data_IF_499977644921
#
_entry.id   IF_499977644921
#
_cell.length_a   1.000
_cell.length_b   1.000
_cell.length_c   1.000
_cell.angle_alpha   90.00
_cell.angle_beta   90.00
_cell.angle_gamma   90.00
#
_symmetry.space_group_name_H-M   'P 1'
#
loop_
_entity.id
_entity.type
_entity.pdbx_description
1 polymer ?
#
# COMPACT_ATOMS: atom_id res chain seq x y z
N UNK A 1 8.31 -19.41 8.56
CA UNK A 1 7.39 -18.78 8.81
C UNK A 1 7.30 -17.83 7.49
N UNK A 2 6.18 -17.48 6.49
CA UNK A 2 6.37 -16.83 5.35
C UNK A 2 5.03 -15.24 5.74
N UNK A 3 5.75 -14.32 5.03
CA UNK A 3 4.94 -13.25 5.47
C UNK A 3 4.41 -12.90 3.93
N UNK A 4 2.91 -12.35 3.75
CA UNK A 4 2.68 -11.98 2.68
C UNK A 4 1.65 -10.52 2.57
N UNK A 5 2.38 -9.61 1.80
CA UNK A 5 1.21 -8.74 1.57
C UNK A 5 -0.14 -8.78 0.17
N UNK A 6 -1.15 -8.52 0.29
CA UNK A 6 -2.30 -8.64 -0.34
C UNK A 6 -2.78 -7.12 -0.69
N UNK A 7 -2.43 -6.54 -2.08
CA UNK A 7 -2.50 -5.62 -2.77
C UNK A 7 -3.65 -5.17 -4.01
N UNK A 8 -4.51 -5.40 -3.53
CA UNK A 8 -5.53 -5.87 -4.99
C UNK A 8 -6.02 -7.39 -5.03
N UNK A 9 -5.58 -7.35 -6.36
CA UNK A 9 -4.93 -9.13 -6.75
C UNK A 9 -3.24 -9.25 -6.01
N UNK A 10 -2.59 -8.70 -6.69
CA UNK A 10 -0.96 -8.55 -6.19
C UNK A 10 -0.70 -9.09 -4.65
N UNK A 11 0.22 -9.92 -5.01
CA UNK A 11 0.74 -11.11 -3.85
C UNK A 11 2.39 -10.35 -3.75
N UNK A 12 2.79 -10.24 -2.53
CA UNK A 12 4.20 -9.71 -1.94
C UNK A 12 4.77 -10.13 -0.87
N UNK A 13 5.53 -11.05 -0.99
CA UNK A 13 6.29 -11.86 0.16
C UNK A 13 7.12 -11.11 0.48
N UNK A 14 7.00 -10.81 1.89
CA UNK A 14 7.67 -9.75 2.83
C UNK A 14 8.18 -10.44 3.66
N UNK A 15 9.55 -9.46 4.39
CA UNK A 15 10.56 -10.34 5.77
C UNK A 15 9.86 -9.27 6.21
N UNK A 16 9.26 -8.27 6.14
CA UNK A 16 8.77 -7.48 7.95
C UNK A 16 7.33 -6.42 7.45
N UNK A 17 7.01 -5.91 8.12
CA UNK A 17 6.23 -5.10 8.07
C UNK A 17 5.79 -4.71 9.26
N UNK A 18 5.69 -3.39 9.09
CA UNK A 18 6.08 -2.27 10.24
C UNK A 18 5.08 -0.64 10.23
N UNK A 19 3.57 -1.07 10.95
CA UNK A 19 3.35 0.51 10.70
C UNK A 19 4.37 1.70 11.94
N UNK A 20 4.52 2.58 11.47
CA UNK A 20 5.09 3.17 12.22
C UNK A 20 4.27 4.91 12.14
N UNK A 21 4.93 5.92 13.24
CA UNK A 21 4.55 7.01 13.01
C UNK A 21 5.78 8.05 13.30
N UNK A 22 5.90 8.89 12.32
CA UNK A 22 7.43 9.76 12.47
C UNK A 22 6.74 10.89 13.92
N UNK A 23 7.31 10.87 14.96
CA UNK A 23 6.96 12.22 16.06
C UNK A 23 7.85 13.57 15.25
N UNK A 24 8.64 13.88 14.65
CA UNK A 24 9.29 15.05 13.73
C UNK A 24 8.36 15.59 12.88
N UNK A 25 7.23 15.30 12.46
CA UNK A 25 6.61 15.61 11.20
C UNK A 25 5.00 15.29 11.41
N UNK A 26 4.35 16.03 12.55
CA UNK A 26 2.85 16.42 12.76
C UNK A 26 2.22 15.11 12.63
N UNK A 27 2.78 13.91 12.96
CA UNK A 27 2.06 12.42 13.47
C UNK A 27 2.00 11.84 12.44
N UNK A 28 2.61 11.92 11.07
CA UNK A 28 2.58 11.00 9.54
C UNK A 28 2.34 9.85 9.88
N UNK A 29 1.55 8.80 9.70
CA UNK A 29 1.66 7.46 9.91
C UNK A 29 2.19 6.77 8.27
N UNK A 30 3.03 5.62 8.87
CA UNK A 30 3.80 4.91 6.87
C UNK A 30 3.77 3.39 7.78
N UNK A 31 3.59 3.00 6.33
CA UNK A 31 3.61 1.32 6.81
C UNK A 31 5.14 0.92 6.16
N UNK A 32 5.95 0.83 6.83
CA UNK A 32 7.13 0.63 6.09
C UNK A 32 7.06 -1.40 5.98
N UNK A 33 7.53 -1.81 4.84
CA UNK A 33 7.83 -3.23 4.78
C UNK A 33 9.13 -3.19 3.61
N UNK A 34 9.58 -4.48 4.38
CA UNK A 34 10.72 -5.03 4.06
C UNK A 34 10.67 -6.08 3.08
N UNK A 35 11.09 -6.40 1.80
CA UNK A 35 10.77 -6.89 0.68
C UNK A 35 12.05 -7.50 0.19
N UNK A 36 12.26 -9.06 0.51
CA UNK A 36 14.07 -9.52 -0.41
C UNK A 36 13.91 -9.29 -1.74
N UNK A 37 14.96 -8.98 -2.60
CA UNK A 37 15.13 -8.93 -4.04
C UNK A 37 14.93 -10.58 -4.98
N UNK A 38 15.39 -11.17 -3.32
CA UNK A 38 15.08 -12.85 -4.15
C UNK A 38 13.65 -13.29 -4.33
N UNK A 39 12.60 -12.22 -3.73
CA UNK A 39 11.32 -12.39 -3.46
C UNK A 39 10.56 -11.90 -5.08
N UNK A 40 11.11 -10.80 -4.50
CA UNK A 40 10.00 -9.59 -5.97
C UNK A 40 11.36 -8.37 -6.69
N UNK A 41 11.21 -8.48 -7.43
CA UNK A 41 11.96 -7.31 -8.05
C UNK A 41 11.00 -6.06 -7.62
N UNK A 42 11.92 -4.80 -8.09
CA UNK A 42 11.55 -3.77 -8.18
C UNK A 42 10.55 -3.34 -8.95
N UNK A 43 10.23 -3.54 -10.13
CA UNK A 43 9.30 -3.68 -11.14
C UNK A 43 7.72 -3.90 -10.51
N UNK A 44 7.97 -5.59 -10.28
CA UNK A 44 6.76 -6.05 -9.88
C UNK A 44 6.38 -5.45 -8.28
N UNK A 45 7.08 -4.83 -7.59
CA UNK A 45 6.55 -4.26 -6.07
C UNK A 45 6.29 -2.92 -6.52
N UNK A 46 6.86 -1.81 -7.16
CA UNK A 46 6.21 -1.06 -8.10
C UNK A 46 4.69 -1.11 -8.68
N UNK A 47 4.63 -1.94 -9.82
CA UNK A 47 3.20 -2.46 -10.48
C UNK A 47 2.10 -2.39 -9.35
N UNK A 48 2.27 -3.49 -8.33
CA UNK A 48 1.36 -3.88 -7.13
C UNK A 48 0.77 -2.62 -6.19
N UNK A 49 2.37 -1.28 -6.15
CA UNK A 49 1.83 -0.35 -5.87
C UNK A 49 1.08 0.85 -6.31
N UNK A 50 1.50 0.78 -7.91
CA UNK A 50 0.57 1.84 -8.41
C UNK A 50 -0.69 1.51 -8.60
N UNK A 51 -1.44 0.10 -8.24
CA UNK A 51 -2.90 -0.29 -8.35
C UNK A 51 -3.64 0.56 -6.92
N UNK A 52 -4.29 1.83 -6.69
CA UNK A 52 -5.15 2.16 -5.84
C UNK A 52 -5.80 1.40 -4.74
N UNK A 53 -5.31 0.74 -4.24
CA UNK A 53 -6.41 0.01 -3.14
C UNK A 53 -5.88 0.73 -1.89
N UNK A 54 -7.28 0.88 -1.18
CA UNK A 54 -7.08 1.76 0.64
C UNK A 54 -7.08 0.88 1.18
N UNK A 55 -7.30 -0.85 0.86
CA UNK A 55 -6.89 -1.69 1.86
C UNK A 55 -5.48 -2.63 1.05
N UNK A 56 -4.80 -2.85 2.45
CA UNK A 56 -3.48 -3.90 2.43
C UNK A 56 -3.75 -5.22 3.35
N UNK A 57 -3.81 -6.01 2.72
CA UNK A 57 -4.10 -7.35 3.99
C UNK A 57 -2.40 -8.10 4.19
N UNK A 58 -2.49 -8.31 5.41
CA UNK A 58 -1.28 -9.09 5.75
C UNK A 58 -1.39 -9.57 6.60
N UNK A 59 -0.85 -11.07 5.41
CA UNK A 59 -0.99 -12.52 5.88
C UNK A 59 0.15 -13.31 6.40
N UNK A 60 0.06 -14.64 7.30
CA UNK A 60 1.20 -14.94 7.79
C UNK A 60 1.04 -16.85 7.67
N UNK A 61 1.68 -17.46 6.93
CA UNK A 61 1.76 -18.73 6.85
C UNK A 61 3.17 -19.48 7.59
N UNK A 62 2.52 -20.88 8.37
CA UNK A 62 3.82 -21.93 8.58
C UNK A 62 4.45 -22.41 7.75
N UNK A 63 3.48 -22.77 7.03
CA UNK A 63 4.20 -24.19 5.82
C UNK A 63 3.81 -23.42 4.58
N UNK A 64 3.76 -22.17 3.66
CA UNK A 64 3.36 -21.65 3.03
C UNK A 64 2.21 -22.03 2.08
N UNK A 65 1.20 -23.04 2.60
CA UNK A 65 0.22 -23.24 1.94
C UNK A 65 -1.32 -23.08 2.59
N UNK A 66 -1.11 -22.69 3.85
CA UNK A 66 -1.91 -22.05 4.50
C UNK A 66 -1.77 -20.39 4.85
N UNK A 67 -2.69 -19.55 4.32
CA UNK A 67 -2.34 -17.94 5.12
C UNK A 67 -3.49 -17.61 5.53
N UNK A 68 -3.13 -17.24 6.69
CA UNK A 68 -4.20 -16.34 7.38
C UNK A 68 -4.10 -15.22 7.76
N UNK A 69 -5.05 -14.77 7.36
CA UNK A 69 -5.24 -13.25 7.52
C UNK A 69 -4.74 -12.56 9.27
N UNK A 70 -3.83 -11.82 9.02
CA UNK A 70 -3.18 -11.20 10.59
C UNK A 70 -3.90 -9.82 10.92
N UNK A 71 -3.86 -8.86 9.81
CA UNK A 71 -4.01 -7.75 9.88
C UNK A 71 -4.55 -6.63 8.79
N UNK A 72 -5.28 -5.72 8.68
CA UNK A 72 -5.80 -5.09 7.53
C UNK A 72 -5.45 -3.35 7.57
N UNK A 73 -4.81 -2.87 6.54
CA UNK A 73 -3.89 -1.72 6.43
C UNK A 73 -5.01 -0.76 6.21
N UNK A 74 -5.75 -0.24 6.21
CA UNK A 74 -6.64 0.69 5.36
C UNK A 74 -6.23 2.16 5.57
N UNK A 75 -6.50 2.70 4.15
CA UNK A 75 -6.61 4.36 4.05
C UNK A 75 -4.92 4.46 3.37
N UNK A 76 -4.09 3.54 2.98
CA UNK A 76 -2.61 3.57 2.39
C UNK A 76 -3.06 4.10 1.37
N UNK A 77 -1.81 5.01 0.66
CA UNK A 77 -2.27 5.62 -0.42
C UNK A 77 -1.04 5.96 -1.17
N UNK A 78 -0.49 5.96 -2.65
CA UNK A 78 -0.17 6.63 -4.03
C UNK A 78 1.23 6.72 -3.96
N UNK A 79 1.73 7.74 -2.75
CA UNK A 79 3.38 7.56 -2.92
C UNK A 79 4.00 7.12 -1.70
N UNK A 80 5.12 5.99 -2.67
CA UNK A 80 6.07 5.11 -1.26
C UNK A 80 7.00 5.50 -1.72
N UNK A 81 7.93 5.75 -0.68
CA UNK A 81 9.62 5.86 -0.89
C UNK A 81 9.82 4.34 -0.98
N UNK A 82 10.95 4.18 -1.69
CA UNK A 82 11.66 2.96 -1.85
C UNK A 82 13.18 3.12 -1.38
N UNK A 83 14.01 2.62 -0.40
CA UNK A 83 15.32 2.40 -0.38
C UNK A 83 15.83 0.86 -0.88
N UNK A 84 17.16 1.10 -1.14
CA UNK A 84 17.44 -0.33 -2.03
C UNK A 84 18.50 -0.21 -0.85
N UNK A 85 19.19 -1.75 -0.29
CA UNK A 85 20.32 -1.99 0.46
C UNK A 85 20.60 -3.05 0.79
N UNK A 86 21.95 -3.96 0.57
CA UNK A 86 22.17 -5.05 0.64
C UNK A 86 20.92 -5.71 0.21
N UNK A 87 20.29 -6.09 -0.89
CA UNK A 87 19.47 -6.97 -1.68
C UNK A 87 18.36 -6.72 -0.98
N UNK A 88 17.76 -5.90 -0.10
CA UNK A 88 16.39 -5.57 0.16
C UNK A 88 15.94 -4.09 -0.28
N UNK A 89 14.68 -4.08 -0.42
CA UNK A 89 13.66 -3.29 -0.94
C UNK A 89 13.19 -3.03 0.66
N UNK A 90 13.55 -1.59 0.99
CA UNK A 90 12.84 -1.10 2.55
C UNK A 90 11.31 -0.09 1.74
N UNK A 91 10.26 -0.40 1.44
CA UNK A 91 9.20 0.33 1.23
C UNK A 91 8.66 0.82 2.36
N UNK A 92 7.92 2.58 2.16
CA UNK A 92 7.33 3.27 2.93
C UNK A 92 5.93 3.08 2.03
N UNK A 93 5.07 2.93 2.66
CA UNK A 93 4.07 3.58 1.81
C UNK A 93 3.18 4.83 2.91
N UNK A 94 2.43 5.91 2.84
CA UNK A 94 2.57 6.83 3.89
C UNK A 94 0.48 6.43 3.87
N UNK A 95 0.20 6.63 5.11
CA UNK A 95 -1.65 6.74 5.56
C UNK A 95 -2.12 7.65 5.04
N UNK A 96 -3.27 7.95 4.24
CA UNK A 96 -3.64 9.03 3.93
C UNK A 96 -4.25 9.59 5.57
N UNK A 97 -4.03 11.03 5.75
CA UNK A 97 -5.04 11.22 6.12
C UNK A 97 -6.08 11.79 5.93
N UNK A 98 -7.25 12.01 7.22
CA UNK A 98 -9.00 11.86 6.87
C UNK A 98 -8.74 12.72 5.89
N UNK A 99 -8.17 14.56 5.93
CA UNK A 99 -8.46 15.50 4.91
C UNK A 99 -8.23 15.17 3.34
N UNK A 100 -7.21 14.39 3.52
CA UNK A 100 -6.81 13.71 1.84
C UNK A 100 -8.00 12.32 1.68
N UNK A 101 -8.21 11.82 2.30
CA UNK A 101 -9.33 11.36 1.81
C UNK A 101 -10.69 11.61 1.44
N UNK A 102 -10.98 12.99 2.34
CA UNK A 102 -11.95 13.92 1.73
C UNK A 102 -11.65 14.23 0.63
N UNK A 103 -10.72 14.72 -0.01
CA UNK A 103 -10.18 15.26 -1.24
C UNK A 103 -10.22 14.30 -2.26
N UNK A 104 -9.92 13.48 -2.21
CA UNK A 104 -10.06 12.21 -2.97
C UNK A 104 -11.39 12.02 -3.35
N UNK A 105 -12.11 11.88 -2.40
CA UNK A 105 -13.46 11.72 -2.11
C UNK A 105 -14.36 12.66 -2.92
N UNK A 106 -14.32 13.69 -2.96
CA UNK A 106 -14.73 15.29 -3.33
C UNK A 106 -14.20 15.35 -4.71
N UNK A 107 -13.14 14.82 -5.15
CA UNK A 107 -12.55 14.78 -6.65
C UNK A 107 -13.00 13.64 -7.56
N UNK A 108 -13.11 12.52 -7.20
CA UNK A 108 -13.77 11.76 -7.88
C UNK A 108 -15.44 12.23 -8.05
N UNK A 109 -16.08 12.58 -6.86
CA UNK A 109 -17.43 13.29 -7.44
C UNK A 109 -17.83 14.18 -8.20
N UNK A 110 -16.81 15.22 -8.11
CA UNK A 110 -16.52 16.49 -9.25
C UNK A 110 -16.50 15.23 -10.69
N UNK A 111 -15.23 14.55 -10.87
CA UNK A 111 -15.02 14.12 -11.96
C UNK A 111 -16.53 13.28 -12.64
N UNK A 112 -17.00 12.41 -11.55
CA UNK A 112 -18.31 11.98 -12.49
C UNK A 112 -19.78 13.11 -12.62
N UNK A 113 -19.54 14.08 -11.99
CA UNK A 113 -20.79 14.80 -12.40
C UNK A 113 -20.15 15.97 -13.59
N UNK A 114 -19.07 15.93 -13.57
CA UNK A 114 -18.38 17.11 -14.67
C UNK A 114 -18.46 15.40 -16.53
N UNK A 115 -18.46 14.68 -16.23
CA UNK A 115 -18.89 13.86 -17.37
C UNK A 115 -20.33 13.47 -17.68
N UNK A 116 -20.99 13.65 -16.41
CA UNK A 116 -22.28 13.59 -16.75
C UNK A 116 -23.18 14.81 -17.05
N UNK A 117 -22.47 15.83 -16.82
CA UNK A 117 -22.63 17.29 -17.83
C UNK A 117 -22.34 17.57 -19.64
N UNK A 118 -21.03 17.04 -19.53
CA UNK A 118 -20.95 16.69 -20.63
C UNK A 118 -21.40 16.14 -21.40
N UNK A 119 -21.89 14.73 -21.07
CA UNK A 119 -22.64 13.92 -21.88
C UNK A 119 -24.18 14.12 -22.13
N UNK A 120 -24.63 15.83 -21.77
CA UNK A 120 -26.02 16.42 -21.70
C UNK A 120 -25.44 17.38 -23.71
N UNK A 121 -24.55 17.64 -23.80
CA UNK A 121 -24.24 18.54 -24.87
C UNK A 121 -23.78 17.77 -26.41
#
# INVERSE_FOLDING_TARGET
>A
MTKQLRIGETKLTVTNVYPYRYDGGKGKQVLRIDIQESAHDFATIKSALANQTTTIGYYESENDTNFTLKNEYENYCLDFNCQYSNGIYSVEITRLSDTEQDIKALSSAVADLASAIGSEA
#
